data_IF_710676561090
#
_entry.id   IF_710676561090
#
_cell.length_a   1.000
_cell.length_b   1.000
_cell.length_c   1.000
_cell.angle_alpha   90.00
_cell.angle_beta   90.00
_cell.angle_gamma   90.00
#
_symmetry.space_group_name_H-M   'P 1'
#
loop_
_entity.id
_entity.type
_entity.pdbx_description
1 polymer ?
#
# COMPACT_ATOMS: atom_id res chain seq x y z
N UNK A 1 -49.67 13.22 -3.30
CA UNK A 1 -47.84 12.53 -3.40
C UNK A 1 -47.48 13.01 -5.06
N UNK A 2 -46.05 13.63 -4.31
CA UNK A 2 -45.27 14.20 -5.04
C UNK A 2 -44.50 12.75 -5.86
N UNK A 3 -44.77 13.02 -7.14
CA UNK A 3 -44.30 11.80 -8.06
C UNK A 3 -42.25 11.96 -7.53
N UNK A 4 -41.97 10.80 -6.83
CA UNK A 4 -40.57 10.55 -6.86
C UNK A 4 -39.22 11.02 -7.47
N UNK A 5 -38.90 12.13 -8.03
CA UNK A 5 -37.85 12.70 -8.91
C UNK A 5 -36.62 11.73 -9.16
N UNK A 6 -36.73 10.90 -10.22
CA UNK A 6 -35.63 9.63 -10.79
C UNK A 6 -34.05 10.62 -10.72
N UNK A 7 -33.41 10.19 -10.11
CA UNK A 7 -31.79 10.50 -10.20
C UNK A 7 -31.49 9.40 -11.51
N UNK A 8 -30.77 9.54 -12.23
CA UNK A 8 -30.17 8.59 -13.08
C UNK A 8 -28.72 9.44 -12.86
N UNK A 9 -27.55 8.92 -12.58
CA UNK A 9 -25.56 8.35 -12.64
C UNK A 9 -25.38 7.75 -13.62
N UNK A 10 -25.11 8.03 -14.92
CA UNK A 10 -24.87 7.23 -16.32
C UNK A 10 -22.93 7.38 -15.51
N UNK A 11 -21.94 6.16 -15.62
CA UNK A 11 -21.24 6.17 -15.44
C UNK A 11 -20.41 5.75 -16.73
N UNK A 12 -19.59 6.63 -17.38
CA UNK A 12 -18.93 5.98 -19.28
C UNK A 12 -17.52 5.98 -18.55
N UNK A 13 -16.98 4.42 -18.17
CA UNK A 13 -15.56 3.98 -17.44
C UNK A 13 -14.93 4.16 -18.57
N UNK A 14 -13.85 5.03 -18.53
CA UNK A 14 -12.73 4.89 -18.82
C UNK A 14 -12.69 6.06 -19.77
N UNK A 15 -13.83 7.12 -20.16
CA UNK A 15 -14.05 7.99 -20.75
C UNK A 15 -13.48 9.30 -20.05
N UNK A 16 -11.78 9.42 -20.51
CA UNK A 16 -10.91 10.24 -20.21
C UNK A 16 -11.32 11.54 -20.70
N UNK A 17 -10.62 12.55 -19.99
CA UNK A 17 -10.61 14.08 -20.79
C UNK A 17 -8.87 14.19 -20.84
N UNK A 18 -8.45 15.02 -22.60
CA UNK A 18 -7.46 15.60 -22.66
C UNK A 18 -7.51 16.40 -23.76
N UNK A 19 -7.03 17.12 -23.79
CA UNK A 19 -6.87 18.27 -25.03
C UNK A 19 -6.63 17.84 -25.89
N UNK A 20 -5.36 17.18 -26.26
CA UNK A 20 -4.48 16.54 -27.03
C UNK A 20 -4.94 15.64 -27.82
N UNK A 21 -5.22 15.68 -29.56
CA UNK A 21 -5.81 15.47 -30.58
C UNK A 21 -5.12 13.81 -30.88
N UNK A 22 -3.94 13.69 -30.95
CA UNK A 22 -2.97 12.51 -30.68
C UNK A 22 -3.78 11.35 -30.13
N UNK A 23 -3.70 10.36 -30.88
CA UNK A 23 -3.54 9.06 -30.06
C UNK A 23 -4.59 8.65 -28.73
N UNK A 24 -5.53 10.24 -29.35
CA UNK A 24 -7.28 10.44 -28.14
C UNK A 24 -8.31 9.98 -29.14
N UNK A 25 -8.83 8.42 -28.52
CA UNK A 25 -9.63 7.86 -29.79
C UNK A 25 -11.29 8.49 -29.18
N UNK A 26 -11.28 9.19 -28.19
CA UNK A 26 -12.77 9.98 -28.26
C UNK A 26 -12.70 10.95 -28.88
N UNK A 27 -11.89 12.07 -29.33
CA UNK A 27 -11.18 12.77 -29.91
C UNK A 27 -12.05 13.01 -31.35
N UNK A 28 -11.14 11.19 -32.16
CA UNK A 28 -11.04 10.71 -33.05
C UNK A 28 -12.94 10.34 -33.82
N UNK A 29 -13.83 9.72 -32.21
CA UNK A 29 -14.34 8.73 -32.67
C UNK A 29 -15.75 10.31 -33.05
N UNK A 30 -17.28 9.82 -33.92
CA UNK A 30 -18.10 10.55 -33.80
C UNK A 30 -18.77 10.60 -33.16
N UNK A 31 -18.87 11.57 -31.94
CA UNK A 31 -19.63 11.39 -30.69
C UNK A 31 -20.71 12.86 -30.54
N UNK A 32 -21.57 12.76 -31.33
CA UNK A 32 -22.42 14.14 -31.65
C UNK A 32 -23.28 14.46 -30.22
N UNK A 33 -23.66 13.47 -29.82
CA UNK A 33 -24.16 13.94 -28.15
C UNK A 33 -23.61 13.76 -27.05
N UNK A 34 -22.12 13.30 -27.03
CA UNK A 34 -21.33 13.88 -26.32
C UNK A 34 -21.00 15.44 -26.23
N UNK A 35 -20.66 15.55 -27.66
CA UNK A 35 -20.02 17.44 -28.09
C UNK A 35 -21.31 17.88 -27.81
N UNK A 36 -22.52 17.60 -28.07
CA UNK A 36 -23.29 18.70 -27.53
C UNK A 36 -23.60 18.74 -26.40
N UNK A 37 -23.15 17.82 -25.24
CA UNK A 37 -24.03 17.72 -24.06
C UNK A 37 -22.68 18.30 -23.58
N UNK A 38 -21.40 18.41 -23.86
CA UNK A 38 -20.13 19.42 -23.60
C UNK A 38 -20.27 20.79 -23.78
N UNK A 39 -20.64 20.93 -25.17
CA UNK A 39 -21.12 22.35 -25.09
C UNK A 39 -21.85 23.37 -24.22
N UNK A 40 -23.15 22.19 -24.31
CA UNK A 40 -24.47 23.19 -23.72
C UNK A 40 -24.80 22.99 -22.25
N UNK A 41 -24.16 21.45 -21.88
CA UNK A 41 -24.19 21.72 -20.21
C UNK A 41 -23.50 21.89 -19.32
N UNK A 42 -23.61 22.31 -17.71
CA UNK A 42 -22.38 22.73 -16.97
C UNK A 42 -22.02 21.14 -17.19
N UNK A 43 -20.40 21.29 -16.55
CA UNK A 43 -20.12 19.98 -16.93
C UNK A 43 -18.32 20.62 -15.64
N UNK A 44 -17.35 19.65 -15.14
CA UNK A 44 -16.38 20.07 -14.49
C UNK A 44 -15.36 18.71 -14.63
N UNK A 45 -14.15 18.99 -14.65
CA UNK A 45 -13.68 17.88 -14.39
C UNK A 45 -13.01 17.51 -13.16
N UNK A 46 -12.74 15.93 -12.46
CA UNK A 46 -12.73 15.50 -11.88
C UNK A 46 -11.30 14.93 -11.90
N UNK A 47 -9.94 14.89 -10.66
CA UNK A 47 -8.88 14.14 -11.00
C UNK A 47 -9.17 12.68 -10.47
N UNK A 48 -8.68 11.77 -11.39
CA UNK A 48 -8.87 10.26 -11.35
C UNK A 48 -8.01 9.75 -10.89
N UNK A 49 -6.77 10.22 -10.29
CA UNK A 49 -5.41 9.54 -10.27
C UNK A 49 -4.94 10.01 -8.61
N UNK A 50 -4.27 9.09 -8.03
CA UNK A 50 -3.47 9.48 -7.01
C UNK A 50 -4.21 9.69 -5.70
N UNK A 51 -3.39 10.82 -4.26
CA UNK A 51 -4.36 11.23 -3.76
C UNK A 51 -5.85 11.68 -3.79
N UNK A 52 -6.52 11.76 -5.09
CA UNK A 52 -7.23 12.48 -5.30
C UNK A 52 -8.52 11.28 -5.43
N UNK A 53 -7.78 9.74 -4.95
CA UNK A 53 -9.12 8.58 -5.32
C UNK A 53 -8.65 7.86 -4.43
N UNK A 54 -7.62 8.21 -3.44
CA UNK A 54 -7.06 7.12 -2.20
C UNK A 54 -5.92 6.31 -2.75
N UNK A 55 -5.25 6.82 -3.62
CA UNK A 55 -4.19 6.09 -4.34
C UNK A 55 -2.81 6.83 -3.74
N UNK A 56 -1.60 6.22 -3.85
CA UNK A 56 -0.42 6.97 -3.77
C UNK A 56 -0.18 8.10 -4.68
N UNK A 57 0.48 8.62 -4.49
CA UNK A 57 0.99 10.33 -5.58
C UNK A 57 1.43 9.45 -6.86
N UNK A 58 1.15 10.22 -7.95
CA UNK A 58 1.89 9.71 -9.24
C UNK A 58 1.00 8.13 -9.39
N UNK A 59 0.50 7.67 -9.14
CA UNK A 59 -0.64 6.23 -9.24
C UNK A 59 -1.45 6.59 -10.33
N UNK A 60 -1.58 6.27 -11.05
CA UNK A 60 -2.93 5.93 -12.43
C UNK A 60 -4.01 5.29 -11.48
N UNK A 61 -5.23 5.86 -11.56
CA UNK A 61 -6.23 5.61 -10.90
C UNK A 61 -6.86 4.16 -11.83
N UNK A 62 -8.28 3.93 -11.38
CA UNK A 62 -8.78 2.72 -12.34
C UNK A 62 -10.14 2.52 -12.07
N UNK A 63 -10.75 1.63 -12.29
CA UNK A 63 -12.50 1.59 -12.23
C UNK A 63 -12.90 1.15 -10.96
N UNK A 64 -12.20 0.10 -10.10
CA UNK A 64 -11.86 -0.01 -8.72
C UNK A 64 -12.65 1.16 -7.79
N UNK A 65 -11.31 1.59 -7.99
CA UNK A 65 -11.43 2.77 -6.96
C UNK A 65 -12.30 4.09 -7.11
N UNK A 66 -12.21 4.22 -8.62
CA UNK A 66 -13.30 5.63 -9.15
C UNK A 66 -14.21 4.80 -8.46
N UNK A 67 -14.98 3.79 -9.23
CA UNK A 67 -16.55 3.36 -8.35
C UNK A 67 -16.27 3.29 -6.98
N UNK A 68 -15.82 3.15 -6.26
CA UNK A 68 -15.79 3.16 -4.61
C UNK A 68 -16.08 4.50 -4.26
N UNK A 69 -15.53 5.23 -4.90
CA UNK A 69 -15.02 6.71 -4.54
C UNK A 69 -16.46 7.46 -4.68
N UNK A 70 -17.53 6.99 -6.27
CA UNK A 70 -18.57 8.01 -6.10
C UNK A 70 -19.62 7.06 -5.56
N UNK A 71 -19.97 5.94 -5.49
CA UNK A 71 -20.56 4.74 -4.51
C UNK A 71 -20.70 5.70 -2.82
N UNK A 72 -19.28 5.49 -2.18
CA UNK A 72 -18.97 6.55 -1.08
C UNK A 72 -19.43 7.96 -0.74
N UNK A 73 -19.61 8.74 -1.67
CA UNK A 73 -19.40 10.22 -1.64
C UNK A 73 -18.17 11.01 -1.53
N UNK A 74 -17.00 10.00 -1.32
CA UNK A 74 -16.14 10.79 -0.63
C UNK A 74 -14.71 10.04 -1.05
N UNK A 75 -13.77 10.57 -0.99
CA UNK A 75 -12.32 9.84 -1.28
C UNK A 75 -11.93 8.51 -0.22
N UNK A 76 -12.03 7.24 -0.54
CA UNK A 76 -11.26 6.34 -0.07
C UNK A 76 -9.92 6.20 -0.22
N UNK A 77 -9.42 6.33 1.22
CA UNK A 77 -7.96 5.65 0.92
C UNK A 77 -8.15 4.29 0.82
N UNK A 78 -6.85 3.73 0.09
CA UNK A 78 -6.48 2.31 0.30
C UNK A 78 -5.82 1.96 1.17
N UNK A 79 -5.28 1.17 1.60
CA UNK A 79 -4.93 0.59 2.94
C UNK A 79 -3.59 1.27 3.10
N UNK A 80 -2.51 1.01 1.79
CA UNK A 80 -0.83 1.68 1.75
C UNK A 80 -1.50 2.92 2.07
N UNK A 81 -1.99 4.29 1.33
CA UNK A 81 -2.19 5.16 1.39
C UNK A 81 -2.84 6.07 2.45
N UNK A 82 -3.61 4.85 3.26
CA UNK A 82 -4.17 4.88 4.79
C UNK A 82 -2.76 5.10 5.90
N UNK A 83 -2.39 4.07 5.72
CA UNK A 83 -1.56 3.31 6.77
C UNK A 83 -0.15 4.95 6.72
N UNK A 84 -0.02 5.40 5.28
CA UNK A 84 1.18 6.49 5.12
C UNK A 84 0.65 7.96 5.90
N UNK A 85 -0.97 7.92 5.84
CA UNK A 85 -1.15 9.17 6.04
C UNK A 85 -1.44 8.84 7.96
N UNK A 86 -1.53 7.77 8.42
CA UNK A 86 -2.01 7.58 9.63
C UNK A 86 -0.18 8.10 10.50
N UNK A 87 0.74 7.37 9.75
CA UNK A 87 2.14 7.80 10.14
C UNK A 87 2.39 9.14 9.61
N UNK A 88 2.18 10.18 9.32
CA UNK A 88 2.27 11.22 8.78
C UNK A 88 1.58 12.02 9.73
N UNK A 89 0.10 11.55 10.13
CA UNK A 89 -0.78 12.72 11.06
C UNK A 89 -0.41 12.48 12.60
N UNK A 90 0.78 10.95 12.76
CA UNK A 90 0.62 10.61 14.26
C UNK A 90 0.15 9.51 14.76
N UNK A 91 -1.15 9.27 14.19
CA UNK A 91 -2.19 8.69 14.75
C UNK A 91 -1.86 7.17 14.59
N UNK A 92 -1.16 6.76 13.47
CA UNK A 92 -0.31 5.29 13.83
C UNK A 92 0.40 4.83 15.04
N UNK A 93 1.18 6.02 15.68
CA UNK A 93 1.26 5.81 16.73
C UNK A 93 0.64 5.89 18.14
N UNK A 94 -0.37 5.58 17.79
CA UNK A 94 -1.50 5.57 18.96
C UNK A 94 -2.86 4.87 18.65
N UNK A 95 -2.45 3.98 17.63
CA UNK A 95 -3.02 2.64 17.27
C UNK A 95 -2.87 1.61 17.95
N UNK A 96 -4.51 1.22 18.68
CA UNK A 96 -4.08 0.15 20.19
C UNK A 96 -3.76 -0.81 20.25
N UNK A 97 -4.10 -1.85 18.90
CA UNK A 97 -3.44 -3.11 18.61
C UNK A 97 -2.11 -3.05 18.79
N UNK A 98 -1.15 -2.00 17.97
CA UNK A 98 -0.27 -2.12 17.60
C UNK A 98 0.50 -2.04 19.35
N UNK A 99 0.51 -0.30 19.60
CA UNK A 99 1.05 -0.03 21.00
C UNK A 99 0.54 -1.07 22.34
N UNK A 100 -0.79 -2.27 22.39
CA UNK A 100 -0.69 -3.25 23.53
C UNK A 100 0.08 -4.11 23.08
N UNK A 101 0.48 -4.61 21.27
CA UNK A 101 1.29 -5.67 21.17
C UNK A 101 3.12 -5.14 21.31
N UNK A 102 3.44 -3.84 21.29
CA UNK A 102 4.83 -3.67 21.45
C UNK A 102 5.03 -3.46 22.65
N UNK A 103 3.59 -3.04 23.89
CA UNK A 103 3.94 -2.95 25.45
C UNK A 103 4.23 -4.28 26.03
N UNK A 104 3.22 -5.43 25.72
CA UNK A 104 3.06 -6.51 25.96
C UNK A 104 4.55 -7.50 26.03
N UNK A 105 5.66 -7.02 24.86
CA UNK A 105 6.65 -7.46 24.23
C UNK A 105 7.25 -6.73 25.53
N UNK A 106 7.59 -5.24 25.48
CA UNK A 106 8.51 -4.26 26.69
C UNK A 106 8.03 -4.56 27.83
N UNK A 107 7.10 -5.00 28.43
CA UNK A 107 6.73 -5.40 30.13
C UNK A 107 6.91 -6.75 30.33
N UNK A 108 6.58 -7.77 29.52
CA UNK A 108 7.08 -9.12 29.22
C UNK A 108 8.67 -9.83 29.16
N UNK A 109 9.21 -8.80 28.73
CA UNK A 109 10.71 -8.85 28.55
C UNK A 109 10.21 -10.38 27.18
N UNK A 110 9.35 -10.01 26.42
CA UNK A 110 9.70 -11.43 25.37
C UNK A 110 10.45 -10.12 23.74
N UNK A 111 10.34 -11.28 23.10
CA UNK A 111 10.89 -10.50 21.45
C UNK A 111 9.65 -10.34 20.86
N UNK A 112 9.56 -9.12 20.22
CA UNK A 112 8.64 -8.37 19.27
C UNK A 112 9.29 -8.77 17.77
N UNK A 113 8.70 -9.68 17.22
CA UNK A 113 8.65 -9.96 16.00
C UNK A 113 8.29 -9.26 14.80
N UNK A 114 8.74 -8.66 13.90
CA UNK A 114 8.10 -8.10 12.45
C UNK A 114 8.33 -8.63 11.33
N UNK A 115 7.16 -9.04 10.80
CA UNK A 115 7.36 -9.72 9.26
C UNK A 115 6.68 -8.42 7.90
N UNK A 116 7.47 -8.39 7.61
CA UNK A 116 7.24 -7.76 5.76
C UNK A 116 8.01 -8.12 5.23
N UNK A 117 7.42 -7.54 3.69
CA UNK A 117 7.93 -7.66 2.38
C UNK A 117 9.01 -5.84 2.60
N UNK A 118 10.28 -5.99 2.52
CA UNK A 118 11.04 -5.37 2.35
C UNK A 118 11.28 -4.35 1.11
N UNK A 119 10.11 -3.58 0.65
CA UNK A 119 10.27 -3.18 -0.28
C UNK A 119 10.01 -1.54 -0.82
N UNK A 120 10.74 -0.83 -1.40
CA UNK A 120 10.33 0.22 -1.70
C UNK A 120 9.37 0.36 -2.68
N UNK A 121 8.64 -0.80 -3.18
CA UNK A 121 7.95 -1.17 -4.37
C UNK A 121 6.18 -0.49 -4.48
N UNK A 122 5.29 -0.43 -2.85
CA UNK A 122 4.45 -0.11 -2.74
C UNK A 122 3.25 -0.92 -3.05
N UNK A 123 3.11 -1.64 -3.60
CA UNK A 123 2.36 -2.76 -4.11
C UNK A 123 2.20 -3.08 -3.13
N UNK A 124 2.39 -4.56 -2.64
CA UNK A 124 2.04 -4.79 -1.34
C UNK A 124 2.32 -4.82 0.15
N UNK A 125 3.53 -3.44 -0.05
CA UNK A 125 3.82 -3.41 1.03
C UNK A 125 5.00 -2.11 0.71
N UNK A 126 4.97 -1.08 1.93
CA UNK A 126 6.23 0.22 1.68
C UNK A 126 7.15 -0.09 2.94
N UNK A 127 8.54 -0.26 2.59
CA UNK A 127 9.31 -0.01 3.59
C UNK A 127 9.35 0.73 4.80
N UNK A 128 9.08 2.03 4.46
CA UNK A 128 8.95 2.91 5.46
C UNK A 128 7.87 2.85 6.27
N UNK A 129 6.80 2.19 5.91
CA UNK A 129 5.52 1.31 6.79
C UNK A 129 6.55 0.42 7.86
N UNK A 130 7.22 -0.23 7.82
CA UNK A 130 8.14 -0.84 8.37
C UNK A 130 8.97 -0.29 9.38
N UNK A 131 9.58 0.83 8.76
CA UNK A 131 10.55 1.55 9.25
C UNK A 131 9.74 2.00 10.24
N UNK A 132 8.24 3.16 10.09
CA UNK A 132 7.63 3.88 11.36
C UNK A 132 7.66 2.77 12.13
N UNK A 133 6.91 1.59 11.61
CA UNK A 133 6.46 0.19 12.61
C UNK A 133 7.79 -0.15 14.01
N UNK A 134 9.50 -0.29 13.44
CA UNK A 134 10.83 -0.66 14.09
C UNK A 134 10.85 0.55 14.81
N UNK A 135 10.55 2.02 14.08
CA UNK A 135 10.94 2.97 15.25
C UNK A 135 10.09 3.17 16.08
N UNK A 136 8.45 3.14 16.29
CA UNK A 136 7.74 2.87 17.73
C UNK A 136 7.88 2.21 18.02
N UNK A 137 8.22 0.93 17.62
CA UNK A 137 8.43 -0.45 19.26
C UNK A 137 9.68 0.07 19.81
N UNK A 138 11.06 0.36 19.35
CA UNK A 138 12.06 0.59 19.72
C UNK A 138 11.81 2.39 21.06
N UNK A 139 10.73 2.92 20.38
CA UNK A 139 10.60 4.24 21.05
C UNK A 139 9.63 3.49 22.25
N UNK A 140 9.06 2.97 22.32
CA UNK A 140 8.09 2.64 23.12
C UNK A 140 8.59 1.33 24.17
N UNK A 141 9.97 1.21 24.37
CA UNK A 141 10.66 0.61 25.11
C UNK A 141 10.96 -1.03 24.71
N UNK A 142 10.43 -1.20 23.74
CA UNK A 142 10.85 -3.02 23.48
C UNK A 142 12.06 -3.01 23.18
N UNK A 143 12.77 -4.31 23.50
CA UNK A 143 14.55 -4.84 24.23
C UNK A 143 14.54 -5.79 23.25
N UNK A 144 14.09 -6.38 22.52
CA UNK A 144 14.16 -7.37 21.30
C UNK A 144 13.31 -7.44 20.29
N UNK A 145 14.05 -6.62 19.03
CA UNK A 145 12.94 -6.04 18.08
C UNK A 145 13.47 -6.85 16.72
N UNK A 146 12.77 -8.00 16.15
CA UNK A 146 13.45 -8.86 15.53
C UNK A 146 12.74 -8.56 14.03
N UNK A 147 13.20 -8.45 12.94
CA UNK A 147 12.44 -7.95 11.21
C UNK A 147 12.81 -9.45 10.89
N UNK A 148 11.89 -10.10 10.27
CA UNK A 148 11.99 -11.35 9.47
C UNK A 148 11.65 -10.69 8.07
N UNK A 149 12.76 -10.29 7.52
CA UNK A 149 12.07 -9.29 6.06
C UNK A 149 12.32 -10.38 4.78
N UNK A 150 11.07 -10.36 4.08
CA UNK A 150 10.62 -10.75 2.79
C UNK A 150 11.47 -10.23 1.73
N UNK A 151 11.70 -10.71 0.84
CA UNK A 151 12.92 -9.66 -0.23
C UNK A 151 11.94 -9.32 -1.47
N UNK A 152 12.25 -7.97 -1.99
CA UNK A 152 10.78 -8.18 -3.64
C UNK A 152 11.80 -9.03 -4.65
N UNK A 153 12.08 -8.39 -5.72
CA UNK A 153 12.54 -8.56 -6.85
C UNK A 153 11.74 -8.89 -8.24
N UNK A 154 10.69 -8.29 -7.74
CA UNK A 154 8.72 -8.67 -8.70
C UNK A 154 8.65 -7.25 -8.74
N UNK A 155 8.55 -6.34 -8.05
CA UNK A 155 7.71 -5.12 -8.22
C UNK A 155 8.71 -4.20 -7.74
N UNK A 156 10.13 -4.34 -8.16
CA UNK A 156 11.39 -3.57 -7.94
C UNK A 156 12.37 -4.57 -8.42
N UNK A 157 13.68 -4.27 -9.25
CA UNK A 157 14.32 -4.77 -9.61
C UNK A 157 15.11 -5.93 -9.03
N UNK A 158 15.25 -7.26 -9.26
CA UNK A 158 15.66 -8.42 -9.12
C UNK A 158 16.67 -8.05 -7.78
N UNK A 159 17.74 -7.00 -8.03
CA UNK A 159 19.17 -7.10 -6.75
C UNK A 159 19.21 -6.12 -6.44
N UNK A 160 17.64 -5.12 -6.10
CA UNK A 160 18.03 -4.01 -5.80
C UNK A 160 17.49 -4.05 -4.01
N UNK A 161 17.82 -5.35 -2.94
CA UNK A 161 17.52 -5.45 -1.73
C UNK A 161 18.14 -4.63 -0.77
N UNK A 162 19.74 -4.85 -1.43
CA UNK A 162 21.00 -4.40 -0.69
C UNK A 162 20.40 -2.62 0.01
N UNK A 163 19.86 -1.78 -0.47
CA UNK A 163 19.73 -0.90 -0.21
C UNK A 163 18.83 -0.40 1.01
N UNK A 164 18.13 -1.46 1.17
CA UNK A 164 16.86 -1.59 2.50
C UNK A 164 17.06 -2.49 3.27
N UNK A 165 18.12 -3.40 3.09
CA UNK A 165 18.34 -3.95 4.02
C UNK A 165 19.46 -2.92 4.63
N UNK A 166 20.35 -2.11 4.44
CA UNK A 166 21.41 -1.65 4.69
C UNK A 166 20.94 -0.70 5.58
N UNK A 167 19.70 0.03 5.08
CA UNK A 167 18.66 1.12 6.04
C UNK A 167 18.19 0.38 7.21
N UNK A 168 17.56 -0.68 7.37
CA UNK A 168 17.01 -1.41 8.58
C UNK A 168 17.98 -2.04 9.53
N UNK A 169 19.37 -2.59 8.84
CA UNK A 169 20.37 -2.95 9.80
C UNK A 169 21.29 -1.56 10.46
N UNK A 170 21.46 -0.12 9.57
CA UNK A 170 21.75 0.65 10.42
C UNK A 170 20.64 1.37 11.51
N UNK A 171 19.08 1.36 11.33
CA UNK A 171 18.40 1.53 12.27
C UNK A 171 18.64 0.42 13.49
N UNK A 172 18.65 -0.49 13.41
CA UNK A 172 18.19 -1.75 14.56
C UNK A 172 19.74 -1.61 15.39
N UNK A 173 21.04 -1.87 14.60
CA UNK A 173 22.13 -1.83 14.94
C UNK A 173 22.57 -0.45 16.38
N UNK A 174 21.74 0.50 15.49
CA UNK A 174 21.70 2.25 16.20
C UNK A 174 21.43 2.22 17.29
N UNK A 175 20.15 1.10 17.88
CA UNK A 175 19.30 1.14 19.05
C UNK A 175 20.05 0.13 19.79
N UNK A 176 20.91 -1.15 19.45
CA UNK A 176 21.52 -1.80 20.18
C UNK A 176 20.51 -3.09 20.57
N UNK A 177 19.02 -2.86 20.07
CA UNK A 177 17.89 -3.66 20.67
C UNK A 177 17.38 -4.13 19.64
N UNK A 178 17.53 -4.42 18.37
CA UNK A 178 16.89 -5.62 17.36
C UNK A 178 18.11 -5.96 16.72
N UNK A 179 17.70 -6.82 15.38
CA UNK A 179 18.67 -6.96 14.33
C UNK A 179 17.60 -7.74 13.02
N UNK A 180 18.09 -7.86 11.97
CA UNK A 180 17.44 -8.40 11.00
C UNK A 180 17.30 -10.38 11.49
N UNK A 181 16.20 -11.00 11.76
CA UNK A 181 16.60 -12.58 11.92
C UNK A 181 16.35 -13.28 10.85
N UNK A 182 15.65 -13.18 10.02
CA UNK A 182 16.10 -13.78 8.99
C UNK A 182 15.78 -12.69 7.65
N UNK A 183 16.43 -13.96 6.61
CA UNK A 183 15.81 -13.02 5.16
C UNK A 183 15.28 -14.28 4.05
N UNK A 184 14.01 -13.84 3.46
CA UNK A 184 13.50 -15.09 2.53
C UNK A 184 13.10 -14.09 1.37
N UNK A 185 13.41 -14.76 0.12
CA UNK A 185 12.75 -14.01 -1.42
C UNK A 185 11.24 -13.83 -1.24
N UNK A 186 10.09 -13.51 -2.07
CA UNK A 186 8.93 -13.48 -1.98
C UNK A 186 8.59 -14.50 -2.64
N UNK A 187 9.55 -15.39 -3.86
CA UNK A 187 9.23 -16.35 -4.38
C UNK A 187 9.24 -17.53 -3.87
N UNK A 188 9.67 -18.13 -2.86
CA UNK A 188 9.42 -18.86 -1.39
C UNK A 188 8.45 -18.63 -0.21
N UNK A 189 8.34 -17.21 -0.18
CA UNK A 189 7.36 -16.43 0.83
C UNK A 189 6.46 -15.82 0.56
N UNK A 190 5.84 -15.49 -0.34
CA UNK A 190 5.11 -15.31 -1.12
C UNK A 190 4.45 -16.24 -2.30
N UNK A 191 4.37 -17.43 -2.27
CA UNK A 191 3.63 -18.14 -2.97
C UNK A 191 2.40 -18.30 -2.69
N UNK A 192 1.32 -18.24 -4.06
CA UNK A 192 0.41 -18.11 -4.44
C UNK A 192 0.01 -19.16 -5.51
N UNK A 193 0.87 -20.22 -6.26
CA UNK A 193 0.73 -20.97 -7.02
C UNK A 193 0.04 -22.62 -6.46
N UNK A 194 0.32 -22.93 -5.29
CA UNK A 194 0.17 -23.81 -4.24
C UNK A 194 1.13 -24.85 -4.62
N UNK A 195 2.35 -24.00 -4.71
CA UNK A 195 4.29 -24.67 -4.92
C UNK A 195 4.71 -25.12 -3.88
N UNK A 196 4.31 -26.56 -3.13
CA UNK A 196 4.84 -26.25 -1.44
C UNK A 196 6.09 -26.63 -1.58
N UNK A 197 6.52 -27.05 -2.25
CA UNK A 197 8.15 -26.97 -2.56
C UNK A 197 8.59 -25.75 -2.44
N UNK A 198 8.50 -24.88 -2.67
CA UNK A 198 9.00 -23.23 -2.68
C UNK A 198 8.44 -22.55 -1.08
N UNK A 199 6.97 -22.82 0.11
CA UNK A 199 6.50 -22.78 1.11
C UNK A 199 7.56 -23.02 1.86
N UNK A 200 7.51 -24.44 1.53
CA UNK A 200 8.55 -25.23 2.92
C UNK A 200 9.58 -24.74 3.03
N UNK A 201 10.77 -23.99 2.44
CA UNK A 201 11.80 -23.65 2.70
C UNK A 201 11.30 -22.20 3.67
N UNK A 202 10.26 -21.70 3.14
CA UNK A 202 10.08 -20.47 3.72
C UNK A 202 9.37 -20.74 5.23
N UNK A 203 8.62 -22.12 5.32
CA UNK A 203 8.20 -22.67 6.70
C UNK A 203 9.41 -22.61 7.57
N UNK A 204 10.12 -23.63 7.20
CA UNK A 204 11.50 -23.96 8.07
C UNK A 204 12.36 -22.85 8.49
N UNK A 205 12.57 -21.97 7.47
CA UNK A 205 13.06 -20.83 7.88
C UNK A 205 12.52 -19.78 9.54
N UNK A 206 11.30 -19.63 9.35
CA UNK A 206 10.43 -19.26 10.38
C UNK A 206 10.39 -20.04 11.17
N UNK A 207 9.92 -21.69 11.71
CA UNK A 207 9.77 -22.51 12.65
C UNK A 207 11.01 -23.20 13.01
N UNK A 208 11.87 -23.01 12.19
CA UNK A 208 13.46 -23.94 12.76
C UNK A 208 14.45 -23.84 12.71
N UNK A 209 14.37 -22.55 12.03
CA UNK A 209 15.40 -21.45 11.77
C UNK A 209 16.71 -21.62 10.49
N UNK A 210 15.83 -23.32 9.97
CA UNK A 210 16.87 -23.74 8.77
C UNK A 210 16.22 -23.55 7.26
N UNK A 211 17.41 -23.17 6.35
CA UNK A 211 16.99 -22.91 5.24
C UNK A 211 17.83 -23.62 4.44
#
# INVERSE_FOLDING_TARGET
MTAAKTALLLILDGWGHREASDSNAIHAANSPTWDKLWQERPHTLIRTSGLSVGLPEGQMGNSEVGHMNLGAGRVVYQNLTRIDKDIADGSFASNAELTQAIAASADGGSALHVFGLLSPGGIHSHEDQIFALLELALARGANQVYLHAFLDGRDTPPRSALASLKRVDSLLAASGRGRVASLCGRFYAMDRDNRWDRVEPAYDLLTAGSA
#
